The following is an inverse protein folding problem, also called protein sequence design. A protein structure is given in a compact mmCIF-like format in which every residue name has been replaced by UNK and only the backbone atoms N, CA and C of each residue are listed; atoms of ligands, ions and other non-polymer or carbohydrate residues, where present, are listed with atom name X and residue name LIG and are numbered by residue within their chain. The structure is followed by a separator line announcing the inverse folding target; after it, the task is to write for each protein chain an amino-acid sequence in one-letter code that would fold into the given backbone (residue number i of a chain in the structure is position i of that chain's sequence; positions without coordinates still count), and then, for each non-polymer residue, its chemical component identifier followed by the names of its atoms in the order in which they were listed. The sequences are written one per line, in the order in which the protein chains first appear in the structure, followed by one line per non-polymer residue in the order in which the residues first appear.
data_IF_866161606302
#
_entry.id   IF_866161606302
#
_cell.length_a   1.000
_cell.length_b   1.000
_cell.length_c   1.000
_cell.angle_alpha   90.00
_cell.angle_beta   90.00
_cell.angle_gamma   90.00
#
_symmetry.space_group_name_H-M   'P 1'
#
loop_
_entity.id
_entity.type
_entity.pdbx_description
1 polymer ?
#
# COMPACT_ATOMS: atom_id res chain seq x y z
N UNK A 1 6.95 22.08 -18.38
CA UNK A 1 5.94 22.80 -17.73
C UNK A 1 6.39 23.50 -17.08
N UNK A 2 6.84 25.16 -17.36
CA UNK A 2 6.85 25.77 -16.47
C UNK A 2 5.39 26.82 -16.47
N UNK A 3 5.18 26.31 -14.60
CA UNK A 3 4.04 26.43 -14.34
C UNK A 3 4.01 26.42 -12.68
N UNK A 4 3.10 27.15 -12.50
CA UNK A 4 2.97 27.30 -10.52
C UNK A 4 3.19 25.78 -10.45
N UNK A 5 3.47 25.25 -9.08
CA UNK A 5 3.40 23.99 -8.54
C UNK A 5 3.48 23.94 -7.09
N UNK A 6 1.94 23.40 -6.48
CA UNK A 6 0.78 22.90 -7.16
C UNK A 6 0.11 23.75 -8.17
N UNK A 7 -0.88 23.27 -9.04
CA UNK A 7 -1.72 23.94 -9.78
C UNK A 7 -3.04 23.67 -9.15
N UNK A 8 -4.32 25.04 -8.78
CA UNK A 8 -4.78 24.43 -8.84
C UNK A 8 -5.90 24.25 -10.28
N UNK A 9 -6.82 22.91 -10.61
CA UNK A 9 -7.58 22.72 -11.43
C UNK A 9 -9.10 22.83 -11.50
N UNK A 10 -9.33 22.82 -10.15
CA UNK A 10 -10.81 22.78 -10.23
C UNK A 10 -10.90 24.01 -8.83
N UNK A 11 -11.66 24.60 -8.53
CA UNK A 11 -12.67 26.00 -8.13
C UNK A 11 -13.48 25.12 -7.10
N UNK A 12 -13.69 25.08 -5.37
CA UNK A 12 -15.18 25.37 -5.32
C UNK A 12 -16.03 26.16 -5.87
N UNK A 13 -17.49 25.53 -6.01
CA UNK A 13 -18.50 26.70 -6.21
C UNK A 13 -18.61 27.78 -5.75
N UNK A 14 -19.06 28.61 -6.08
CA UNK A 14 -19.65 30.50 -5.22
C UNK A 14 -20.09 30.01 -4.05
N UNK A 15 -21.69 29.21 -4.97
CA UNK A 15 -22.64 28.73 -3.68
C UNK A 15 -22.62 28.04 -2.79
N UNK A 16 -21.63 27.16 -2.66
CA UNK A 16 -21.29 25.84 -1.76
C UNK A 16 -20.69 26.12 -0.59
N UNK A 17 -20.39 27.43 0.04
CA UNK A 17 -19.64 27.61 1.23
C UNK A 17 -20.15 27.73 2.41
N UNK A 18 -19.71 26.47 3.60
CA UNK A 18 -18.45 26.16 3.98
C UNK A 18 -18.07 25.52 2.87
N UNK A 19 -16.33 25.62 2.47
CA UNK A 19 -15.39 25.26 1.44
C UNK A 19 -15.19 23.82 2.01
N UNK A 20 -15.61 22.36 0.76
CA UNK A 20 -15.22 21.52 1.13
C UNK A 20 -14.05 21.22 0.88
N UNK A 21 -13.58 20.18 1.98
CA UNK A 21 -12.24 19.68 2.07
C UNK A 21 -11.12 19.69 1.06
N UNK A 22 -10.27 20.31 0.56
CA UNK A 22 -9.77 20.43 -0.73
C UNK A 22 -9.02 18.91 -0.85
N UNK A 23 -8.90 18.75 -2.56
CA UNK A 23 -8.43 17.47 -2.81
C UNK A 23 -6.99 18.09 -3.41
N UNK A 24 -6.04 17.29 -3.19
CA UNK A 24 -4.83 17.62 -3.43
C UNK A 24 -3.95 16.03 -4.69
N UNK A 25 -3.91 16.34 -5.92
CA UNK A 25 -3.78 15.02 -6.84
C UNK A 25 -2.15 15.29 -7.25
N UNK A 26 -1.55 14.27 -6.76
CA UNK A 26 -0.11 13.66 -7.39
C UNK A 26 0.20 12.99 -8.78
N UNK A 27 0.77 14.06 -9.72
CA UNK A 27 1.11 13.09 -10.75
C UNK A 27 1.26 11.27 -10.46
N UNK A 28 0.99 10.72 -11.33
CA UNK A 28 1.34 9.28 -12.09
C UNK A 28 2.68 9.25 -12.58
N UNK A 29 3.19 7.99 -12.95
CA UNK A 29 4.11 7.30 -12.94
C UNK A 29 5.09 7.99 -14.61
N UNK A 30 4.46 8.88 -15.13
CA UNK A 30 4.30 9.28 -16.57
C UNK A 30 4.65 10.70 -16.70
N UNK A 31 4.71 11.53 -15.15
CA UNK A 31 4.88 12.62 -14.07
C UNK A 31 4.41 14.10 -14.50
N UNK A 32 3.07 13.64 -15.37
CA UNK A 32 1.89 14.91 -15.85
C UNK A 32 1.07 14.16 -15.31
N UNK A 33 -0.18 16.14 -14.59
CA UNK A 33 -0.97 16.16 -14.52
C UNK A 33 -2.00 16.21 -15.32
N UNK A 34 -1.96 16.30 -16.67
CA UNK A 34 -3.02 15.92 -17.27
C UNK A 34 -4.57 14.94 -17.38
N UNK A 35 -4.42 14.13 -16.91
CA UNK A 35 -5.37 13.17 -16.45
C UNK A 35 -6.35 14.09 -15.59
N UNK A 36 -5.76 15.03 -14.34
CA UNK A 36 -6.92 15.25 -13.58
C UNK A 36 -7.23 16.61 -14.25
N UNK A 37 -6.66 17.14 -15.41
CA UNK A 37 -7.73 18.44 -16.34
C UNK A 37 -9.36 17.76 -16.93
N UNK A 38 -8.97 16.48 -16.82
CA UNK A 38 -10.50 15.85 -17.47
C UNK A 38 -10.85 14.86 -16.78
N UNK A 39 -11.28 15.33 -15.89
CA UNK A 39 -12.15 14.65 -14.35
C UNK A 39 -13.28 16.01 -14.75
N UNK A 40 -14.69 15.18 -14.37
CA UNK A 40 -15.76 16.35 -14.16
C UNK A 40 -15.62 16.49 -12.93
N UNK A 41 -16.93 17.87 -12.72
CA UNK A 41 -16.77 18.60 -11.83
C UNK A 41 -16.66 17.99 -10.29
N UNK A 42 -15.37 18.20 -9.26
CA UNK A 42 -15.56 17.65 -7.92
C UNK A 42 -15.87 18.30 -7.30
N UNK A 43 -16.76 19.41 -7.36
CA UNK A 43 -17.51 20.43 -6.07
C UNK A 43 -16.37 20.77 -5.10
N UNK A 44 -15.06 21.20 -5.63
CA UNK A 44 -14.11 21.65 -4.47
C UNK A 44 -13.05 21.74 -5.03
N UNK A 45 -11.87 22.65 -4.03
CA UNK A 45 -10.88 22.66 -4.46
C UNK A 45 -9.85 21.84 -5.06
N UNK A 46 -9.33 21.69 -6.19
CA UNK A 46 -8.44 20.51 -6.65
C UNK A 46 -7.21 20.49 -6.94
N UNK A 47 -6.11 20.33 -6.09
CA UNK A 47 -5.07 21.17 -6.99
C UNK A 47 -3.87 19.73 -7.29
N UNK A 48 -2.99 19.84 -8.53
CA UNK A 48 -2.35 19.22 -9.20
C UNK A 48 -1.18 19.07 -8.52
N UNK A 49 -0.39 17.95 -8.40
CA UNK A 49 1.18 18.08 -8.19
C UNK A 49 1.53 17.54 -9.57
N UNK A 50 2.62 18.01 -10.41
CA UNK A 50 3.30 17.14 -11.22
C UNK A 50 4.62 17.40 -10.96
N UNK A 51 5.59 16.58 -11.93
CA UNK A 51 6.71 16.37 -11.16
C UNK A 51 7.90 17.31 -11.72
N UNK A 52 8.24 18.01 -10.80
CA UNK A 52 9.54 18.84 -11.13
C UNK A 52 11.15 18.52 -11.95
N UNK A 53 11.16 17.46 -11.77
CA UNK A 53 12.34 16.89 -12.61
C UNK A 53 11.64 16.24 -14.11
N UNK A 54 10.73 16.51 -14.46
CA UNK A 54 9.72 16.17 -15.77
C UNK A 54 10.69 16.89 -16.56
N UNK A 55 10.82 17.89 -16.77
CA UNK A 55 11.99 18.36 -18.23
C UNK A 55 13.46 18.15 -18.58
N UNK A 56 13.92 18.26 -17.09
CA UNK A 56 15.57 17.72 -16.85
C UNK A 56 15.59 16.08 -16.79
N UNK A 57 14.64 15.16 -16.60
CA UNK A 57 14.92 14.05 -16.25
C UNK A 57 15.99 13.11 -15.13
N UNK A 58 16.39 14.28 -14.47
CA UNK A 58 17.11 14.23 -12.82
C UNK A 58 16.30 13.05 -12.00
N UNK A 59 17.30 11.83 -11.07
CA UNK A 59 16.64 11.39 -10.27
C UNK A 59 16.65 12.02 -9.43
N UNK A 60 15.68 11.20 -8.45
CA UNK A 60 15.05 12.01 -6.74
C UNK A 60 15.98 11.67 -6.13
N UNK A 61 16.73 12.61 -5.44
CA UNK A 61 17.55 12.29 -4.45
C UNK A 61 17.00 11.63 -3.05
N UNK A 62 16.82 10.85 -2.47
CA UNK A 62 16.00 9.77 -1.40
C UNK A 62 15.22 9.31 -2.04
N UNK A 63 14.66 9.40 -3.58
CA UNK A 63 13.58 8.33 -4.21
C UNK A 63 12.16 8.80 -3.70
N UNK A 64 11.68 7.85 -3.91
CA UNK A 64 10.08 8.53 -3.15
C UNK A 64 9.65 9.16 -2.22
N UNK A 65 10.80 8.70 -0.46
CA UNK A 65 10.62 9.57 -0.06
C UNK A 65 11.27 11.12 -0.16
N UNK A 66 12.08 11.47 -0.79
CA UNK A 66 12.95 12.95 -1.15
C UNK A 66 11.74 13.29 -1.77
N UNK A 67 11.18 12.76 -2.63
CA UNK A 67 10.12 13.03 -3.62
C UNK A 67 8.76 13.89 -3.06
N UNK A 68 8.26 12.70 -1.87
CA UNK A 68 7.12 13.35 -0.70
C UNK A 68 7.68 14.47 0.17
N UNK A 69 8.39 14.19 0.34
CA UNK A 69 9.08 15.74 1.22
C UNK A 69 9.11 16.97 0.39
N UNK A 70 10.03 16.98 -0.66
CA UNK A 70 9.62 17.82 -1.78
C UNK A 70 8.23 18.03 -2.09
N UNK A 71 7.06 17.07 -2.21
CA UNK A 71 6.25 17.72 -2.31
C UNK A 71 4.74 18.40 -1.40
N UNK A 72 5.38 17.95 -0.07
CA UNK A 72 4.82 18.62 1.16
C UNK A 72 5.60 19.82 1.30
N UNK A 73 6.68 20.24 0.74
CA UNK A 73 7.64 21.89 0.94
C UNK A 73 6.39 22.50 -0.03
N UNK A 74 5.97 21.88 -1.78
CA UNK A 74 5.39 22.52 -2.56
C UNK A 74 4.10 22.96 -2.42
N UNK A 75 3.34 22.09 -0.92
CA UNK A 75 2.18 22.24 -0.94
C UNK A 75 2.03 23.79 0.56
N UNK A 76 3.04 23.60 1.15
CA UNK A 76 3.62 24.65 2.29
C UNK A 76 3.86 25.96 1.62
N UNK A 77 4.31 25.98 0.95
CA UNK A 77 5.16 27.47 0.10
C UNK A 77 3.48 27.72 -0.95
N UNK A 78 2.77 26.94 -1.37
CA UNK A 78 1.66 27.65 -2.08
C UNK A 78 0.45 27.62 -0.84
N UNK A 79 0.54 27.96 0.55
CA UNK A 79 -0.54 28.60 1.70
C UNK A 79 -1.18 27.22 1.88
N UNK A 80 -1.29 25.99 1.46
CA UNK A 80 -2.04 25.41 1.76
C UNK A 80 -1.99 24.73 3.41
N UNK A 81 -3.35 25.04 3.89
CA UNK A 81 -3.13 24.72 5.44
C UNK A 81 -4.17 23.94 6.07
N UNK A 82 -4.59 23.53 7.02
CA UNK A 82 -5.78 22.77 6.96
C UNK A 82 -5.99 21.18 7.25
N UNK A 83 -7.00 20.79 7.00
CA UNK A 83 -7.85 19.43 6.48
C UNK A 83 -7.44 19.11 4.84
N UNK A 84 -6.95 18.66 4.31
CA UNK A 84 -6.83 18.02 2.90
C UNK A 84 -6.70 16.55 2.57
N UNK A 85 -7.81 16.38 1.38
CA UNK A 85 -7.62 14.90 1.32
C UNK A 85 -6.54 14.86 0.00
N UNK A 86 -5.91 13.76 0.06
CA UNK A 86 -4.41 13.60 -0.46
C UNK A 86 -4.96 12.27 -1.40
N UNK A 87 -4.27 12.49 -2.65
CA UNK A 87 -4.40 11.14 -3.59
C UNK A 87 -3.62 11.31 -5.06
N UNK A 88 -3.80 10.22 -5.97
CA UNK A 88 -3.21 9.97 -7.32
C UNK A 88 -3.10 8.81 -8.36
N UNK A 89 -3.17 8.82 -9.07
CA UNK A 89 -3.51 7.67 -9.98
C UNK A 89 -2.07 7.05 -10.08
N UNK A 90 -2.31 5.34 -10.04
CA UNK A 90 -1.10 4.29 -9.94
C UNK A 90 0.32 4.93 -8.93
N UNK A 91 1.38 5.44 -9.37
CA UNK A 91 2.53 6.06 -8.95
C UNK A 91 2.14 7.41 -7.52
N UNK A 92 1.21 8.04 -8.38
CA UNK A 92 0.62 9.08 -7.26
C UNK A 92 0.33 8.78 -6.16
N UNK A 93 -0.29 7.68 -5.71
CA UNK A 93 -1.42 6.88 -4.79
C UNK A 93 -0.50 6.26 -3.84
N UNK A 94 0.79 6.11 -4.34
CA UNK A 94 1.98 5.75 -3.69
C UNK A 94 2.81 7.06 -2.69
N UNK A 95 2.53 7.95 -3.74
CA UNK A 95 3.28 9.25 -3.24
C UNK A 95 2.56 10.07 -2.17
N UNK A 96 1.07 9.95 -2.59
CA UNK A 96 -0.34 10.72 -1.26
C UNK A 96 0.34 9.70 -0.19
N UNK A 97 0.50 8.35 -0.19
CA UNK A 97 0.77 7.68 0.99
C UNK A 97 1.95 8.32 1.93
N UNK A 98 2.78 7.94 0.93
CA UNK A 98 4.14 8.58 1.37
C UNK A 98 4.38 10.25 2.50
N UNK A 99 3.43 11.16 1.33
CA UNK A 99 3.17 12.58 2.12
C UNK A 99 2.54 12.12 3.35
N UNK A 100 1.10 11.48 3.67
CA UNK A 100 0.17 10.95 4.54
C UNK A 100 1.03 10.53 5.91
N UNK A 101 1.98 9.74 5.31
CA UNK A 101 2.73 9.59 6.17
C UNK A 101 3.98 10.13 7.42
N UNK A 102 4.93 11.26 6.32
CA UNK A 102 5.26 12.09 6.46
C UNK A 102 4.75 13.32 7.23
N UNK A 103 3.49 13.55 7.00
CA UNK A 103 2.49 14.74 7.63
C UNK A 103 1.87 14.62 8.98
N UNK A 104 1.68 12.93 9.07
CA UNK A 104 1.12 11.95 10.41
C UNK A 104 2.23 12.30 11.85
N UNK A 105 3.22 12.01 10.82
CA UNK A 105 4.74 11.84 11.68
C UNK A 105 5.03 13.08 12.35
N UNK A 106 4.47 14.16 11.90
CA UNK A 106 4.94 15.63 12.15
C UNK A 106 3.69 16.30 12.77
N UNK A 107 3.75 16.35 13.75
CA UNK A 107 2.28 17.31 14.71
C UNK A 107 1.90 18.64 14.72
N UNK A 108 3.04 19.48 14.59
CA UNK A 108 3.23 20.67 14.56
C UNK A 108 2.99 21.17 12.75
N UNK A 109 2.75 19.86 11.45
CA UNK A 109 2.09 20.52 10.40
C UNK A 109 1.01 21.68 10.77
N UNK A 110 1.07 22.54 9.65
CA UNK A 110 0.00 22.88 9.14
C UNK A 110 -1.08 22.46 8.19
N UNK A 111 -1.08 21.21 7.81
CA UNK A 111 -1.56 20.44 7.07
C UNK A 111 -2.20 18.82 7.80
N UNK A 112 -3.02 18.66 7.56
CA UNK A 112 -4.09 17.69 8.16
C UNK A 112 -4.57 16.71 6.89
N UNK A 113 -3.97 15.45 6.66
CA UNK A 113 -4.61 14.48 5.58
C UNK A 113 -5.80 13.93 6.26
N UNK A 114 -7.22 14.05 6.14
CA UNK A 114 -8.19 13.91 6.43
C UNK A 114 -8.75 12.83 5.63
N UNK A 115 -8.27 12.67 4.66
CA UNK A 115 -8.29 11.09 3.61
C UNK A 115 -7.46 10.67 2.85
N UNK A 116 -7.36 9.80 2.08
CA UNK A 116 -6.57 9.17 1.30
C UNK A 116 -7.47 8.77 -0.22
N UNK A 117 -6.91 8.86 -1.27
CA UNK A 117 -7.65 8.88 -2.83
C UNK A 117 -6.30 8.19 -3.38
N UNK A 118 -6.68 6.69 -3.49
CA UNK A 118 -5.88 5.73 -4.52
C UNK A 118 -6.85 5.20 -5.68
N UNK A 119 -6.56 6.00 -6.77
CA UNK A 119 -6.95 5.49 -7.92
C UNK A 119 -6.08 4.51 -8.53
N UNK A 120 -6.67 3.11 -9.02
CA UNK A 120 -5.82 1.93 -9.11
C UNK A 120 -4.31 2.43 -9.65
N UNK A 121 -3.85 2.35 -8.04
CA UNK A 121 -2.79 2.08 -7.25
C UNK A 121 -2.37 0.45 -6.63
N UNK A 122 -1.91 -0.15 -7.40
CA UNK A 122 -1.61 -1.29 -6.97
C UNK A 122 -0.71 -1.92 -5.62
N UNK A 123 -0.84 -2.83 -5.18
CA UNK A 123 0.05 -3.30 -3.87
C UNK A 123 1.32 -3.37 -4.01
N UNK A 124 2.36 -2.08 -3.53
CA UNK A 124 3.52 -2.39 -3.96
C UNK A 124 4.52 -3.39 -3.14
N UNK A 125 5.19 -4.20 -4.05
CA UNK A 125 6.21 -4.68 -3.32
C UNK A 125 7.69 -4.58 -3.40
N UNK A 126 8.33 -4.58 -3.16
CA UNK A 126 9.93 -4.25 -4.00
C UNK A 126 10.43 -4.86 -4.70
N UNK A 127 10.86 -4.41 -6.08
CA UNK A 127 10.38 -5.17 -7.45
C UNK A 127 11.79 -5.73 -7.22
N UNK A 128 12.94 -5.78 -6.09
CA UNK A 128 14.06 -6.66 -5.85
C UNK A 128 13.86 -8.25 -4.78
N UNK A 129 12.56 -7.87 -4.61
CA UNK A 129 12.06 -9.21 -3.43
C UNK A 129 11.16 -9.92 -4.76
N UNK A 130 10.73 -9.63 -6.20
CA UNK A 130 10.08 -10.38 -6.69
C UNK A 130 11.19 -11.24 -7.58
N UNK A 131 10.86 -12.63 -7.22
CA UNK A 131 11.98 -13.54 -7.36
C UNK A 131 11.70 -13.26 -9.58
N UNK A 132 10.27 -13.83 -10.27
CA UNK A 132 10.06 -12.91 -11.30
C UNK A 132 10.52 -11.73 -11.91
N UNK A 133 11.23 -11.96 -12.89
CA UNK A 133 11.50 -10.88 -13.54
C UNK A 133 9.94 -10.84 -14.57
N UNK A 134 9.16 -9.58 -14.51
CA UNK A 134 8.32 -9.70 -15.67
C UNK A 134 8.96 -8.94 -16.67
N UNK A 135 8.42 -8.99 -17.89
CA UNK A 135 8.71 -8.07 -18.79
C UNK A 135 7.97 -6.75 -18.68
N UNK A 136 8.27 -5.73 -18.35
CA UNK A 136 7.05 -4.47 -18.76
C UNK A 136 6.41 -5.13 -20.08
N UNK A 137 5.68 -4.47 -20.23
CA UNK A 137 5.00 -3.86 -21.49
C UNK A 137 5.19 -3.37 -22.35
N UNK A 138 5.66 -3.48 -23.69
CA UNK A 138 6.37 -2.44 -24.19
C UNK A 138 5.35 -1.34 -24.99
N UNK A 139 5.51 -0.21 -24.31
CA UNK A 139 4.36 0.75 -24.55
C UNK A 139 4.96 1.76 -25.47
N UNK A 140 4.84 1.45 -26.83
CA UNK A 140 5.37 1.93 -28.09
C UNK A 140 5.01 3.70 -28.19
N UNK A 141 5.33 4.55 -28.70
CA UNK A 141 4.85 6.03 -29.00
C UNK A 141 4.75 6.43 -27.88
N UNK A 142 5.71 6.22 -26.58
CA UNK A 142 5.77 7.36 -25.68
C UNK A 142 6.60 8.12 -25.75
N UNK A 143 6.42 9.64 -25.54
CA UNK A 143 7.35 10.80 -25.38
C UNK A 143 8.76 10.55 -24.78
N UNK A 144 9.63 11.07 -25.04
CA UNK A 144 11.11 10.43 -23.93
C UNK A 144 11.23 11.05 -22.78
N UNK A 145 10.59 12.33 -22.57
CA UNK A 145 10.36 12.70 -21.02
C UNK A 145 9.44 11.61 -20.09
N UNK A 146 8.39 11.26 -21.11
CA UNK A 146 7.41 10.37 -20.74
C UNK A 146 8.07 8.89 -20.45
N UNK A 147 8.63 7.93 -20.75
CA UNK A 147 9.88 7.12 -21.12
C UNK A 147 10.61 7.29 -19.71
N UNK A 148 11.37 8.56 -19.89
CA UNK A 148 12.68 8.65 -18.87
C UNK A 148 11.60 8.99 -17.51
N UNK A 149 10.61 9.60 -17.25
CA UNK A 149 10.11 9.46 -15.99
C UNK A 149 9.43 7.89 -15.83
N UNK A 150 9.03 7.23 -16.30
CA UNK A 150 9.17 5.79 -15.90
C UNK A 150 10.04 5.07 -15.66
N UNK A 151 11.34 5.27 -16.21
CA UNK A 151 12.38 4.91 -15.86
C UNK A 151 12.81 4.92 -14.76
N UNK A 152 13.09 6.41 -14.69
CA UNK A 152 12.77 6.73 -13.09
C UNK A 152 12.34 6.29 -12.01
N UNK A 153 11.14 6.10 -11.96
CA UNK A 153 10.20 5.38 -11.35
C UNK A 153 10.37 4.16 -10.61
N UNK A 154 10.89 3.31 -12.11
CA UNK A 154 10.84 1.69 -11.75
C UNK A 154 12.14 1.47 -10.89
N UNK A 155 13.26 2.57 -11.06
CA UNK A 155 14.65 2.58 -10.43
C UNK A 155 14.45 2.50 -8.94
N UNK A 156 13.41 3.89 -8.80
CA UNK A 156 12.62 4.32 -7.03
C UNK A 156 12.05 2.99 -6.45
N UNK A 157 11.14 2.52 -7.57
CA UNK A 157 10.38 1.65 -6.85
C UNK A 157 10.82 0.09 -6.61
N UNK A 158 12.33 -0.30 -7.69
CA UNK A 158 12.82 -1.38 -6.83
C UNK A 158 13.22 -1.50 -5.35
N UNK A 159 13.50 -0.43 -4.83
CA UNK A 159 14.08 -0.78 -3.64
C UNK A 159 13.30 0.02 -2.35
N UNK A 160 12.36 1.11 -2.93
CA UNK A 160 11.17 1.75 -1.81
C UNK A 160 10.22 0.41 -0.90
N UNK A 161 9.82 0.49 -0.02
CA UNK A 161 9.16 0.20 0.64
C UNK A 161 8.12 0.91 1.21
N UNK A 162 6.47 0.53 1.36
CA UNK A 162 5.66 1.04 1.57
C UNK A 162 5.67 1.95 2.71
N UNK A 163 5.49 2.64 3.55
CA UNK A 163 5.76 3.10 4.72
C UNK A 163 4.83 2.47 5.94
N UNK A 164 5.39 2.16 6.79
CA UNK A 164 4.54 1.23 7.71
C UNK A 164 3.57 1.83 8.66
N UNK A 165 2.70 1.71 9.01
CA UNK A 165 1.28 2.22 9.49
C UNK A 165 0.82 1.52 10.87
N UNK A 166 1.95 1.27 11.90
CA UNK A 166 1.71 0.30 12.93
C UNK A 166 0.93 0.29 13.80
N UNK A 167 0.47 2.05 14.09
CA UNK A 167 -0.59 2.32 14.46
C UNK A 167 -1.97 1.50 14.60
N UNK A 168 -2.67 1.61 15.78
CA UNK A 168 -3.68 0.90 15.72
C UNK A 168 -4.73 1.82 14.77
N UNK A 169 -5.38 1.62 13.71
CA UNK A 169 -6.68 2.35 13.15
C UNK A 169 -7.56 3.46 14.39
N UNK A 170 -7.47 4.57 14.01
CA UNK A 170 -8.54 5.81 13.92
C UNK A 170 -8.09 5.34 16.03
N UNK A 171 -6.43 5.06 16.22
CA UNK A 171 -6.12 5.40 18.02
C UNK A 171 -7.04 4.01 18.25
N UNK A 172 -7.69 3.25 17.40
CA UNK A 172 -8.41 1.99 18.29
C UNK A 172 -9.64 2.27 18.45
N UNK A 173 -10.08 3.60 18.06
CA UNK A 173 -11.93 3.71 18.14
C UNK A 173 -12.42 3.75 16.93
N UNK A 174 -13.55 3.42 17.15
CA UNK A 174 -14.56 2.49 15.94
C UNK A 174 -15.05 3.96 14.88
N UNK A 175 -14.75 3.91 13.77
CA UNK A 175 -15.11 4.89 13.04
C UNK A 175 -16.68 4.58 12.45
N UNK A 176 -17.50 5.75 12.46
CA UNK A 176 -18.92 6.04 12.06
C UNK A 176 -19.09 7.07 10.62
N UNK A 177 -19.00 6.66 9.61
CA UNK A 177 -19.07 7.33 8.64
C UNK A 177 -20.63 7.43 7.86
N UNK A 178 -21.00 8.62 6.85
CA UNK A 178 -22.07 8.45 6.26
C UNK A 178 -21.56 8.32 4.35
N UNK A 179 -22.10 7.47 3.56
CA UNK A 179 -21.74 7.33 1.94
C UNK A 179 -23.05 7.07 2.02
N UNK A 180 -23.09 8.18 1.13
CA UNK A 180 -24.53 8.87 0.42
C UNK A 180 -25.45 8.86 1.62
N UNK A 181 -26.63 8.12 1.29
CA UNK A 181 -27.64 8.10 2.62
C UNK A 181 -27.26 6.51 3.61
N UNK A 182 -26.77 6.35 3.59
CA UNK A 182 -26.05 5.06 4.56
C UNK A 182 -25.54 5.73 5.43
N UNK A 183 -25.11 5.29 6.72
CA UNK A 183 -24.34 5.30 7.49
C UNK A 183 -23.85 3.56 8.22
N UNK A 184 -22.60 3.83 7.70
CA UNK A 184 -21.42 2.52 8.81
C UNK A 184 -20.86 2.79 9.79
N UNK A 185 -20.43 1.74 10.68
CA UNK A 185 -19.77 2.08 11.48
C UNK A 185 -18.89 0.63 11.41
N UNK A 186 -17.37 1.03 11.73
CA UNK A 186 -16.24 0.42 11.56
C UNK A 186 -15.65 0.03 12.29
N UNK A 187 -15.59 -1.17 12.85
CA UNK A 187 -14.36 -1.53 13.78
C UNK A 187 -13.13 -1.73 13.97
N UNK A 188 -12.40 -1.57 14.31
CA UNK A 188 -10.15 -1.89 13.47
C UNK A 188 -10.22 -2.98 13.18
N UNK A 189 -9.85 -3.39 12.48
CA UNK A 189 -9.23 -4.10 10.65
C UNK A 189 -10.32 -4.45 10.19
N UNK A 190 -11.78 -4.05 10.29
CA UNK A 190 -12.99 -3.77 9.32
C UNK A 190 -12.82 -2.33 8.18
N UNK A 191 -13.45 -3.42 7.26
CA UNK A 191 -13.04 -2.41 5.80
C UNK A 191 -14.64 -2.41 5.17
N UNK A 192 -15.10 -1.31 4.74
CA UNK A 192 -16.10 -1.12 3.71
C UNK A 192 -15.92 -0.85 2.55
N UNK A 193 -16.35 -2.60 1.99
CA UNK A 193 -16.27 -2.85 0.36
C UNK A 193 -17.36 -2.56 -0.37
N UNK A 194 -17.57 -1.52 -1.71
CA UNK A 194 -18.56 -1.21 -2.28
C UNK A 194 -17.93 -1.81 -4.07
N UNK A 195 -18.67 -3.32 -4.13
CA UNK A 195 -18.52 -3.07 -5.56
C UNK A 195 -19.39 -2.44 -6.67
N UNK A 196 -18.60 -2.27 -7.62
CA UNK A 196 -19.74 -1.73 -8.60
C UNK A 196 -20.92 -1.89 -8.50
N UNK A 197 -21.33 -3.13 -8.89
CA UNK A 197 -22.90 -3.75 -8.77
C UNK A 197 -23.49 -4.07 -7.56
N UNK A 198 -22.95 -3.77 -6.70
CA UNK A 198 -23.90 -4.42 -5.11
C UNK A 198 -23.01 -3.04 -4.18
N UNK A 199 -24.34 -3.14 -3.49
CA UNK A 199 -24.42 -2.31 -2.13
C UNK A 199 -23.38 -2.90 -0.94
N UNK A 200 -22.90 -1.69 -0.80
CA UNK A 200 -21.58 -2.00 -0.24
C UNK A 200 -21.92 -2.84 1.16
N UNK A 201 -20.62 -3.99 1.21
CA UNK A 201 -20.26 -4.48 2.13
C UNK A 201 -19.50 -4.60 3.51
N UNK A 202 -19.37 -5.04 4.32
CA UNK A 202 -18.45 -4.93 5.34
C UNK A 202 -17.48 -5.94 5.47
N UNK A 203 -16.41 -5.66 5.41
CA UNK A 203 -14.68 -6.90 5.50
C UNK A 203 -14.15 -7.34 6.42
N UNK A 204 -14.30 -8.33 7.17
CA UNK A 204 -13.36 -8.22 8.28
C UNK A 204 -11.65 -8.46 7.66
N UNK A 205 -10.54 -7.73 7.59
CA UNK A 205 -9.34 -7.72 7.62
C UNK A 205 -8.95 -8.06 8.63
N UNK A 206 -8.97 -8.52 9.71
CA UNK A 206 -8.14 -9.01 10.51
C UNK A 206 -7.79 -9.92 10.37
N UNK A 207 -6.10 -10.21 10.59
CA UNK A 207 -5.31 -11.04 10.70
C UNK A 207 -6.05 -12.35 11.20
N UNK A 208 -6.26 -13.70 11.04
CA UNK A 208 -6.94 -14.79 11.55
C UNK A 208 -6.12 -14.84 12.83
N UNK A 209 -6.94 -15.30 14.07
CA UNK A 209 -6.19 -15.53 15.11
C UNK A 209 -5.18 -16.85 15.03
N UNK A 210 -3.92 -16.55 15.10
CA UNK A 210 -3.08 -17.62 15.64
C UNK A 210 -3.06 -18.07 16.51
N UNK A 211 -3.66 -19.88 16.12
CA UNK A 211 -3.96 -20.19 17.44
C UNK A 211 -2.66 -20.62 18.25
N UNK A 212 -2.19 -19.79 19.33
CA UNK A 212 -0.91 -19.74 20.17
C UNK A 212 -1.32 -21.48 20.46
N UNK A 213 -0.82 -22.26 19.56
CA UNK A 213 -0.79 -23.62 20.48
C UNK A 213 0.04 -23.44 21.88
N UNK A 214 -0.10 -24.13 22.84
CA UNK A 214 0.64 -24.14 23.83
C UNK A 214 1.32 -25.07 23.73
N UNK A 215 2.66 -25.35 24.10
CA UNK A 215 3.04 -26.20 24.00
C UNK A 215 2.60 -27.49 24.40
N UNK A 216 2.04 -28.47 24.05
CA UNK A 216 1.39 -29.53 24.84
C UNK A 216 2.99 -30.32 25.04
N UNK A 217 2.59 -30.39 26.83
CA UNK A 217 4.04 -31.13 27.14
C UNK A 217 3.51 -32.52 26.61
N UNK A 218 4.21 -32.77 25.99
CA UNK A 218 4.07 -34.41 25.17
C UNK A 218 5.21 -35.39 26.10
N UNK A 219 4.60 -36.10 27.17
CA UNK A 219 5.09 -37.17 28.02
C UNK A 219 5.02 -38.49 26.93
N UNK A 220 6.47 -38.79 27.10
CA UNK A 220 6.87 -40.04 26.20
C UNK A 220 5.89 -41.33 26.60
N UNK A 221 5.29 -42.15 25.69
CA UNK A 221 4.04 -42.93 26.30
C UNK A 221 4.74 -44.88 26.96
N UNK A 222 4.44 -44.59 27.70
CA UNK A 222 4.82 -45.40 29.49
C UNK A 222 4.95 -47.15 28.24
N UNK A 223 6.20 -47.81 28.49
CA UNK A 223 6.58 -48.71 27.86
C UNK A 223 5.30 -50.32 28.48
N UNK A 224 4.76 -50.66 27.46
CA UNK A 224 4.06 -51.49 28.08
C UNK A 224 4.71 -53.03 27.86
N UNK A 225 4.45 -53.58 29.08
CA UNK A 225 5.25 -54.91 29.34
C UNK A 225 4.54 -56.04 28.62
N UNK A 226 4.89 -56.94 28.12
CA UNK A 226 4.70 -57.65 27.15
C UNK A 226 4.45 -59.21 28.25
N UNK A 227 3.00 -59.94 28.51
CA UNK A 227 3.33 -60.98 29.01
C UNK A 227 3.58 -62.42 28.86
N UNK A 228 4.71 -63.00 29.60
CA UNK A 228 5.36 -64.38 29.37
C UNK A 228 4.41 -65.44 29.49
N UNK A 229 3.96 -66.64 28.52
CA UNK A 229 3.60 -67.44 28.73
C UNK A 229 4.40 -68.86 27.35
N UNK A 230 5.53 -69.32 27.54
CA UNK A 230 5.61 -71.23 27.78
C UNK A 230 5.71 -71.60 26.57
N UNK A 231 7.09 -72.42 26.31
CA UNK A 231 7.25 -73.52 26.05
C UNK A 231 7.12 -74.44 25.10
N UNK A 232 8.43 -74.67 24.44
CA UNK A 232 8.50 -76.39 23.79
C UNK A 232 9.33 -75.92 22.18
N UNK A 233 10.29 -76.70 22.31
CA UNK A 233 11.27 -78.06 22.58
C UNK A 233 12.04 -78.11 20.89
N UNK A 234 13.59 -77.86 21.09
CA UNK A 234 13.69 -78.94 20.16
C UNK A 234 14.11 -79.06 19.29
N UNK A 235 15.46 -78.72 18.08
CA UNK A 235 17.01 -78.76 18.20
C UNK A 235 18.10 -79.01 17.57
N UNK A 236 19.01 -78.79 17.19
CA UNK A 236 20.45 -79.48 16.40
C UNK A 236 20.53 -79.67 15.30
N UNK A 237 21.15 -78.82 14.77
CA UNK A 237 22.31 -79.40 14.19
C UNK A 237 23.68 -78.65 12.92
N UNK A 238 24.63 -78.42 13.55
CA UNK A 238 26.24 -77.43 12.75
C UNK A 238 26.02 -78.50 11.46
N UNK A 239 27.36 -78.43 10.56
CA UNK A 239 27.94 -77.23 10.01
C UNK A 239 28.53 -77.03 8.40
N UNK A 240 28.80 -76.16 7.76
CA UNK A 240 29.96 -76.43 7.10
C UNK A 240 29.62 -75.31 5.13
N UNK A 241 30.77 -74.55 5.28
CA UNK A 241 31.42 -73.47 4.36
C UNK A 241 31.24 -74.66 2.41
N UNK A 242 32.05 -73.96 1.65
CA UNK A 242 32.03 -72.27 1.11
C UNK A 242 31.86 -72.54 -0.26
N UNK A 243 31.83 -71.03 -0.25
CA UNK A 243 32.55 -70.48 -1.98
C UNK A 243 33.16 -71.15 -3.03
N UNK A 244 32.29 -70.78 -4.65
CA UNK A 244 33.38 -69.75 -5.21
C UNK A 244 32.57 -68.46 -6.27
N UNK A 245 32.94 -67.41 -6.55
CA UNK A 245 33.84 -66.21 -6.25
C UNK A 245 33.66 -65.06 -6.86
#
# INVERSE_FOLDING_TARGET
MHGKNPLQVQFVPHNQRPCQTPLVLIHDGGGTTFGYFILGDLQRDVWAVHNPHFLTGEPWDGGIDGMAQHYVGLLQKAGITGNILLGGWSLGGYLALTMAHLLASKPSSAIRVAGLLLVDSPYHVPTRRLETSHCDPAIKGLPDLVRKSFSNCTEMLRKWELPRWDGPACGGRDVTFKVSEKRFALRTGQILHEPLEEAGQIIDNSPPLVATLSPRSVTPPGTLREPLAVRGAVGQAMPHRPVPG
#
